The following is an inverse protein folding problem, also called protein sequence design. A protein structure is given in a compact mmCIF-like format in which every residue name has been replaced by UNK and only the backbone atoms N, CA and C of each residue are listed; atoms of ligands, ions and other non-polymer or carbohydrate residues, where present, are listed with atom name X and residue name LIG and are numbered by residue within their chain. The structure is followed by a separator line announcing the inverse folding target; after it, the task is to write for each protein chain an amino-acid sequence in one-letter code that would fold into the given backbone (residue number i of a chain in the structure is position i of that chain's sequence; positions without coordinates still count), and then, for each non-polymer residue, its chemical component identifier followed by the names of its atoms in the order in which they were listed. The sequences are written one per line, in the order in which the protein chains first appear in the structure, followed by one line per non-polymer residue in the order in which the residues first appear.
data_IF_035180614005
#
_entry.id   IF_035180614005
#
_cell.length_a   1.000
_cell.length_b   1.000
_cell.length_c   1.000
_cell.angle_alpha   90.00
_cell.angle_beta   90.00
_cell.angle_gamma   90.00
#
_symmetry.space_group_name_H-M   'P 1'
#
loop_
_entity.id
_entity.type
_entity.pdbx_description
1 polymer ?
#
# COMPACT_ATOMS: atom_id res chain seq x y z
N UNK A 1 53.20 -33.26 -24.26
CA UNK A 1 52.48 -33.59 -25.65
C UNK A 1 51.02 -33.97 -24.70
N UNK A 2 50.22 -33.21 -25.11
CA UNK A 2 49.37 -32.03 -25.33
C UNK A 2 48.36 -32.05 -24.39
N UNK A 3 48.78 -30.42 -24.10
CA UNK A 3 47.72 -29.29 -22.85
C UNK A 3 46.41 -29.26 -23.62
N UNK A 4 45.65 -30.18 -23.38
CA UNK A 4 43.87 -29.19 -23.65
C UNK A 4 43.63 -28.36 -22.41
N UNK A 5 43.98 -27.46 -23.24
CA UNK A 5 42.93 -25.94 -22.59
C UNK A 5 41.76 -26.14 -22.27
N UNK A 6 40.96 -26.35 -21.40
CA UNK A 6 39.37 -26.29 -20.87
C UNK A 6 39.14 -24.67 -20.44
N UNK A 7 38.55 -24.00 -21.74
CA UNK A 7 38.22 -22.29 -21.53
C UNK A 7 37.00 -22.69 -20.43
N UNK A 8 36.78 -22.61 -19.23
CA UNK A 8 35.23 -22.29 -18.58
C UNK A 8 34.74 -21.01 -18.82
N UNK A 9 33.84 -20.57 -19.77
CA UNK A 9 33.35 -19.68 -20.27
C UNK A 9 32.02 -19.66 -18.92
N UNK A 10 32.69 -18.55 -17.74
CA UNK A 10 31.59 -18.34 -16.67
C UNK A 10 30.65 -17.35 -17.04
N UNK A 11 29.63 -17.44 -17.24
CA UNK A 11 28.28 -16.94 -16.93
C UNK A 11 27.87 -16.43 -16.09
N UNK A 12 28.11 -15.21 -15.83
CA UNK A 12 28.17 -14.34 -14.99
C UNK A 12 26.27 -13.88 -15.23
N UNK A 13 25.46 -14.72 -14.53
CA UNK A 13 24.10 -14.39 -14.58
C UNK A 13 23.95 -12.96 -13.55
N UNK A 14 23.83 -11.72 -14.24
CA UNK A 14 23.37 -10.75 -13.61
C UNK A 14 21.93 -11.03 -13.36
N UNK A 15 21.64 -10.96 -11.82
CA UNK A 15 20.64 -10.81 -11.30
C UNK A 15 20.25 -9.19 -10.84
N UNK A 16 19.23 -8.81 -11.79
CA UNK A 16 18.77 -7.42 -11.87
C UNK A 16 17.87 -7.60 -10.88
N UNK A 17 18.65 -7.15 -9.42
CA UNK A 17 17.41 -6.78 -8.42
C UNK A 17 16.51 -5.34 -8.79
N UNK A 18 15.23 -5.89 -9.44
CA UNK A 18 14.48 -4.80 -9.27
C UNK A 18 13.75 -4.52 -8.15
N UNK A 19 14.65 -3.46 -7.34
CA UNK A 19 14.04 -2.75 -6.46
C UNK A 19 12.56 -2.06 -6.53
N UNK A 20 11.52 -2.92 -6.32
CA UNK A 20 10.34 -1.94 -6.49
C UNK A 20 10.48 -0.98 -5.31
N UNK A 21 10.26 0.22 -5.63
CA UNK A 21 10.91 1.68 -4.94
C UNK A 21 8.67 1.51 -4.92
N UNK A 22 8.67 2.03 -3.90
CA UNK A 22 7.17 2.06 -3.39
C UNK A 22 7.04 3.69 -3.63
N UNK A 23 6.44 4.24 -4.92
CA UNK A 23 5.93 5.57 -4.90
C UNK A 23 5.68 5.90 -3.69
N UNK A 24 5.51 7.41 -3.46
CA UNK A 24 5.44 7.97 -1.87
C UNK A 24 3.67 7.99 -2.80
N UNK A 25 3.20 7.78 -1.51
CA UNK A 25 1.52 7.78 -1.73
C UNK A 25 1.30 9.54 -2.44
N UNK A 26 2.03 10.66 -2.08
CA UNK A 26 1.87 11.91 -2.21
C UNK A 26 2.29 11.94 -4.10
N UNK A 27 3.00 10.89 -4.59
CA UNK A 27 3.50 11.34 -5.86
C UNK A 27 2.15 10.68 -6.76
N UNK A 28 1.76 9.68 -6.86
CA UNK A 28 0.34 9.46 -7.29
C UNK A 28 -0.58 10.40 -7.44
N UNK A 29 -1.19 10.90 -5.97
CA UNK A 29 -2.16 12.38 -5.67
C UNK A 29 -1.79 13.39 -6.40
N UNK A 30 -0.38 14.24 -6.53
CA UNK A 30 0.20 14.57 -7.19
C UNK A 30 0.52 14.76 -8.77
N UNK A 31 -0.16 13.58 -9.17
CA UNK A 31 0.30 13.06 -10.44
C UNK A 31 -1.15 13.40 -11.18
N UNK A 32 -1.97 12.87 -10.66
CA UNK A 32 -3.48 13.34 -10.70
C UNK A 32 -3.97 14.69 -10.82
N UNK A 33 -2.96 15.98 -10.19
CA UNK A 33 -3.67 17.02 -10.05
C UNK A 33 -2.77 17.43 -11.18
N UNK A 34 -1.60 17.31 -11.37
CA UNK A 34 -0.42 17.60 -12.37
C UNK A 34 -0.95 17.17 -14.07
N UNK A 35 -1.93 16.06 -14.21
CA UNK A 35 -2.00 15.89 -15.52
C UNK A 35 -3.34 16.47 -15.85
N UNK A 36 -4.35 17.05 -14.71
CA UNK A 36 -5.63 17.10 -15.03
C UNK A 36 -5.60 18.53 -15.28
N UNK A 37 -4.49 19.69 -14.39
CA UNK A 37 -4.87 20.74 -14.38
C UNK A 37 -6.02 20.86 -13.23
N UNK A 38 -6.60 22.40 -13.49
CA UNK A 38 -7.56 22.76 -13.05
C UNK A 38 -9.01 22.07 -12.69
N UNK A 39 -9.08 21.11 -13.66
CA UNK A 39 -10.50 19.98 -13.93
C UNK A 39 -10.42 19.27 -13.31
N UNK A 40 -11.37 19.84 -12.33
CA UNK A 40 -11.96 18.60 -11.08
C UNK A 40 -12.67 17.12 -11.06
N UNK A 41 -13.16 17.26 -12.52
CA UNK A 41 -13.87 16.15 -12.79
C UNK A 41 -13.12 15.06 -13.78
N UNK A 42 -11.32 15.86 -13.90
CA UNK A 42 -10.37 14.72 -14.51
C UNK A 42 -9.78 14.35 -13.60
N UNK A 43 -9.94 15.16 -12.23
CA UNK A 43 -8.67 15.02 -11.11
C UNK A 43 -9.40 13.67 -10.74
N UNK A 44 -11.07 13.81 -10.13
CA UNK A 44 -11.75 12.68 -9.71
C UNK A 44 -11.44 11.14 -9.68
N UNK A 45 -11.65 11.70 -11.46
CA UNK A 45 -11.57 10.08 -12.19
C UNK A 45 -10.37 9.68 -11.94
N UNK A 46 -9.36 10.19 -12.24
CA UNK A 46 -7.67 9.85 -12.02
C UNK A 46 -8.01 9.18 -10.65
N UNK A 47 -8.14 9.92 -9.13
CA UNK A 47 -7.97 9.46 -8.18
C UNK A 47 -9.12 8.31 -7.85
N UNK A 48 -10.24 8.45 -8.13
CA UNK A 48 -10.97 7.12 -8.39
C UNK A 48 -10.03 6.00 -8.76
N UNK A 49 -9.83 5.90 -9.40
CA UNK A 49 -8.70 4.50 -10.32
C UNK A 49 -7.66 4.36 -9.04
N UNK A 50 -6.78 5.37 -9.22
CA UNK A 50 -5.80 5.07 -7.90
C UNK A 50 -6.13 4.40 -6.40
N UNK A 51 -7.65 4.83 -5.70
CA UNK A 51 -8.11 4.43 -4.91
C UNK A 51 -8.35 3.26 -5.03
N UNK A 52 -9.16 2.52 -6.41
CA UNK A 52 -9.26 0.86 -6.51
C UNK A 52 -8.00 -0.04 -6.40
N UNK A 53 -6.86 1.23 -6.64
CA UNK A 53 -5.50 -0.12 -6.34
C UNK A 53 -5.19 -0.02 -5.26
N UNK A 54 -4.97 1.20 -4.64
CA UNK A 54 -4.32 1.35 -2.80
C UNK A 54 -5.65 0.35 -2.37
N UNK A 55 -6.91 0.27 -2.10
CA UNK A 55 -7.57 -0.36 -1.70
C UNK A 55 -7.22 -2.19 -1.82
N UNK A 56 -7.11 -2.39 -2.92
CA UNK A 56 -6.56 -3.68 -3.22
C UNK A 56 -5.24 -4.27 -2.53
N UNK A 57 -4.24 -3.19 -2.70
CA UNK A 57 -3.28 -3.38 -2.00
C UNK A 57 -3.17 -3.28 -0.57
N UNK A 58 -4.10 -2.53 0.12
CA UNK A 58 -4.10 -2.58 1.66
C UNK A 58 -4.76 -4.12 1.38
N UNK A 59 -5.99 -4.26 1.21
CA UNK A 59 -6.78 -5.49 1.56
C UNK A 59 -5.56 -6.93 1.07
N UNK A 60 -4.65 -6.88 0.48
CA UNK A 60 -3.66 -8.16 0.07
C UNK A 60 -3.03 -8.32 1.71
N UNK A 61 -2.40 -6.72 2.13
CA UNK A 61 -1.56 -6.74 2.84
C UNK A 61 -1.70 -7.13 4.51
N UNK A 62 -3.78 -6.81 4.53
CA UNK A 62 -4.32 -7.26 5.50
C UNK A 62 -3.70 -8.70 5.34
N UNK A 63 -4.31 -9.47 4.23
CA UNK A 63 -4.53 -10.82 3.79
C UNK A 63 -3.33 -11.54 4.31
N UNK A 64 -2.24 -11.56 3.70
CA UNK A 64 -0.71 -11.49 4.15
C UNK A 64 -0.55 -11.04 6.07
N UNK A 65 -0.16 -10.51 6.27
CA UNK A 65 -0.65 -10.06 7.98
C UNK A 65 -1.01 -10.95 8.92
N UNK A 66 -2.50 -11.54 8.08
CA UNK A 66 -3.63 -11.97 9.28
C UNK A 66 -3.10 -13.72 9.02
N UNK A 67 -2.29 -13.71 7.77
CA UNK A 67 -1.82 -15.07 7.74
C UNK A 67 -0.47 -15.60 8.71
N UNK A 68 0.49 -14.42 8.77
CA UNK A 68 1.61 -14.00 9.81
C UNK A 68 1.14 -14.17 11.17
N UNK A 69 -0.36 -13.73 11.62
CA UNK A 69 -0.92 -13.45 13.02
C UNK A 69 -1.51 -14.96 13.44
N UNK A 70 -1.60 -15.40 12.66
CA UNK A 70 -2.58 -17.21 13.23
C UNK A 70 -1.03 -17.84 13.27
N UNK A 71 -0.25 -17.59 12.38
CA UNK A 71 0.82 -18.81 12.60
C UNK A 71 1.29 -18.68 14.09
N UNK A 72 1.43 -17.48 14.38
CA UNK A 72 2.34 -17.11 15.62
C UNK A 72 0.86 -17.27 16.77
N UNK A 73 -0.16 -17.39 16.77
CA UNK A 73 -1.13 -17.79 17.34
C UNK A 73 -0.98 -19.69 17.53
N UNK A 74 -0.99 -19.97 16.43
CA UNK A 74 -0.92 -21.65 16.40
C UNK A 74 -0.20 -22.60 17.92
N UNK A 75 0.94 -21.96 18.07
CA UNK A 75 1.58 -22.90 18.91
C UNK A 75 1.13 -22.95 20.41
N UNK A 76 0.37 -21.74 20.57
CA UNK A 76 -0.57 -21.53 22.38
C UNK A 76 -2.07 -21.96 21.75
N UNK A 77 -2.62 -22.72 20.71
CA UNK A 77 -3.59 -23.03 20.60
C UNK A 77 -4.66 -21.85 20.59
N UNK A 78 -4.49 -20.31 20.58
CA UNK A 78 -5.37 -19.39 20.93
C UNK A 78 -5.52 -18.25 19.43
N UNK A 79 -6.29 -17.03 19.86
CA UNK A 79 -6.55 -16.19 18.36
C UNK A 79 -6.05 -14.73 19.00
N UNK A 80 -5.32 -15.05 19.76
CA UNK A 80 -4.92 -13.54 20.47
C UNK A 80 -4.67 -12.06 19.63
N UNK A 81 -3.31 -12.50 18.80
CA UNK A 81 -2.83 -11.54 17.78
C UNK A 81 -3.74 -11.20 16.43
N UNK A 82 -4.16 -12.48 16.18
CA UNK A 82 -5.32 -12.35 15.13
C UNK A 82 -6.59 -11.11 15.32
N UNK A 83 -7.28 -11.82 16.72
CA UNK A 83 -8.29 -10.51 17.16
C UNK A 83 -7.56 -9.66 17.25
N UNK A 84 -6.43 -9.15 18.11
CA UNK A 84 -6.05 -7.98 18.32
C UNK A 84 -5.77 -7.47 16.87
N UNK A 85 -5.48 -7.86 15.67
CA UNK A 85 -4.84 -7.23 14.46
C UNK A 85 -6.37 -7.03 13.54
N UNK A 86 -7.34 -7.83 13.32
CA UNK A 86 -8.97 -7.50 13.48
C UNK A 86 -9.12 -6.49 14.17
N UNK A 87 -9.11 -6.27 14.98
CA UNK A 87 -9.82 -4.92 15.52
C UNK A 87 -9.38 -3.89 15.14
N UNK A 88 -7.77 -3.75 15.09
CA UNK A 88 -6.90 -2.56 15.00
C UNK A 88 -7.11 -2.23 13.48
N UNK A 89 -7.45 -2.93 12.49
CA UNK A 89 -8.14 -3.16 11.21
C UNK A 89 -9.15 -2.34 11.33
N UNK A 90 -9.99 -2.70 11.95
CA UNK A 90 -11.55 -2.25 12.16
C UNK A 90 -11.39 -0.87 13.27
N UNK A 91 -10.39 -0.83 13.50
CA UNK A 91 -10.37 0.89 13.97
C UNK A 91 -10.09 2.05 13.23
N UNK A 92 -8.77 1.35 12.34
CA UNK A 92 -8.21 2.47 11.48
C UNK A 92 -8.97 2.37 10.46
N UNK A 93 -9.73 1.75 9.81
CA UNK A 93 -11.22 1.51 9.04
C UNK A 93 -12.31 2.71 8.99
N UNK A 94 -12.63 2.86 9.94
CA UNK A 94 -13.32 4.10 11.02
C UNK A 94 -12.51 5.44 10.72
N UNK A 95 -11.33 5.05 11.25
CA UNK A 95 -10.47 6.36 11.32
C UNK A 95 -10.44 7.06 10.29
N UNK A 96 -10.21 6.20 9.13
CA UNK A 96 -9.85 6.88 7.93
C UNK A 96 -11.70 7.78 7.03
N UNK A 97 -12.45 7.03 7.97
CA UNK A 97 -13.79 7.02 7.68
C UNK A 97 -13.93 8.70 8.09
N UNK A 98 -13.74 8.79 9.25
CA UNK A 98 -14.44 9.69 9.54
C UNK A 98 -13.30 11.19 9.66
N UNK A 99 -11.87 10.66 9.73
CA UNK A 99 -10.91 11.74 9.27
C UNK A 99 -11.03 12.47 7.45
N UNK A 100 -11.66 11.36 6.56
CA UNK A 100 -11.47 11.77 5.60
C UNK A 100 -13.21 12.32 4.95
N UNK A 101 -14.14 12.28 5.66
CA UNK A 101 -14.94 12.98 6.01
C UNK A 101 -15.25 13.96 6.71
N UNK A 102 -14.39 14.16 7.78
CA UNK A 102 -13.85 16.08 8.27
C UNK A 102 -12.87 16.71 7.12
N UNK A 103 -12.29 15.96 6.65
CA UNK A 103 -11.11 16.52 4.98
C UNK A 103 -12.45 16.94 4.21
N UNK A 104 -13.41 16.41 3.70
CA UNK A 104 -14.26 16.92 3.31
C UNK A 104 -15.15 18.14 3.00
N UNK A 105 -15.43 17.99 4.88
CA UNK A 105 -16.44 18.99 4.97
C UNK A 105 -15.64 20.41 5.03
N UNK A 106 -14.49 20.32 5.36
CA UNK A 106 -13.38 21.38 5.80
C UNK A 106 -12.88 21.99 4.54
N UNK A 107 -12.89 21.30 2.82
CA UNK A 107 -12.33 21.92 1.80
C UNK A 107 -13.20 22.68 1.32
N UNK A 108 -12.32 24.12 1.05
CA UNK A 108 -13.28 24.89 0.26
C UNK A 108 -13.44 24.96 -1.42
N UNK A 109 -14.59 24.96 -1.86
CA UNK A 109 -14.76 24.69 -3.10
C UNK A 109 -16.30 24.54 -3.52
N UNK A 110 -16.26 23.47 -4.86
CA UNK A 110 -17.42 22.69 -5.70
C UNK A 110 -17.36 21.51 -4.75
N UNK A 111 -18.74 20.76 -4.50
CA UNK A 111 -18.60 19.45 -4.28
C UNK A 111 -17.61 18.42 -5.25
N UNK A 112 -17.01 18.46 -6.11
CA UNK A 112 -16.27 17.42 -6.81
C UNK A 112 -15.36 17.86 -5.98
N UNK A 113 -14.97 19.30 -5.80
CA UNK A 113 -13.26 19.71 -4.98
C UNK A 113 -13.23 18.76 -3.83
N UNK A 114 -14.63 19.19 -2.87
CA UNK A 114 -14.38 18.51 -1.52
C UNK A 114 -14.51 16.59 -1.41
N UNK A 115 -14.90 15.95 -2.54
CA UNK A 115 -15.01 14.85 -2.83
C UNK A 115 -13.42 14.24 -3.31
N UNK A 116 -13.04 15.31 -3.96
CA UNK A 116 -11.09 14.51 -4.59
C UNK A 116 -10.59 14.77 -3.46
N UNK A 117 -10.85 15.88 -2.72
CA UNK A 117 -9.99 15.59 -1.03
C UNK A 117 -10.32 14.77 -0.29
N UNK A 118 -11.43 14.08 -0.21
CA UNK A 118 -11.69 12.94 0.56
C UNK A 118 -11.36 11.62 0.05
N UNK A 119 -11.04 11.69 -1.67
CA UNK A 119 -10.92 10.47 -1.94
C UNK A 119 -9.09 10.67 -1.85
N UNK A 120 -8.56 11.53 -2.30
CA UNK A 120 -7.27 11.87 -1.97
C UNK A 120 -6.46 11.37 -0.44
N UNK A 121 -7.30 11.91 0.53
CA UNK A 121 -7.46 11.56 2.19
C UNK A 121 -7.22 10.08 2.40
N UNK A 122 -8.37 8.68 1.95
CA UNK A 122 -8.22 7.95 1.72
C UNK A 122 -7.23 6.98 0.78
N UNK A 123 -6.40 7.71 -0.19
CA UNK A 123 -5.25 7.16 -0.92
C UNK A 123 -4.60 7.10 -0.02
N UNK A 124 -3.95 8.46 0.90
CA UNK A 124 -2.65 8.30 1.98
C UNK A 124 -3.29 7.73 3.00
N UNK A 125 -4.17 7.58 3.75
CA UNK A 125 -4.69 6.72 5.04
C UNK A 125 -4.24 5.28 4.42
N UNK A 126 -4.95 4.81 3.78
CA UNK A 126 -4.81 3.23 3.03
C UNK A 126 -3.25 2.85 2.96
N UNK A 127 -2.64 3.58 2.08
CA UNK A 127 -1.31 3.57 1.72
C UNK A 127 -0.42 3.79 3.35
N UNK A 128 -0.49 4.95 3.78
CA UNK A 128 0.08 4.64 5.02
C UNK A 128 -0.02 3.19 6.15
N UNK A 129 -1.02 3.00 5.82
CA UNK A 129 -1.81 1.61 7.09
C UNK A 129 -0.46 0.38 6.09
N UNK A 130 -0.86 -0.03 4.85
CA UNK A 130 -0.11 -0.95 3.78
C UNK A 130 1.29 -0.71 4.30
N UNK A 131 1.67 0.27 4.00
CA UNK A 131 3.70 0.62 4.45
C UNK A 131 3.90 0.07 5.60
N UNK A 132 2.71 0.35 6.77
CA UNK A 132 3.17 -0.28 8.15
C UNK A 132 2.62 -1.16 8.63
N UNK A 133 1.91 -2.27 7.24
CA UNK A 133 2.10 -3.61 7.74
C UNK A 133 2.63 -4.24 7.01
N UNK A 134 2.96 -3.79 6.16
CA UNK A 134 4.60 -3.96 5.06
C UNK A 134 5.81 -4.62 5.87
N UNK A 135 5.86 -3.19 6.39
CA UNK A 135 7.53 -3.21 7.05
C UNK A 135 7.73 -3.51 8.07
N UNK A 136 6.49 -3.28 9.24
CA UNK A 136 6.52 -3.87 10.29
C UNK A 136 6.06 -5.32 10.69
N UNK A 137 5.61 -6.18 9.62
CA UNK A 137 4.80 -7.47 10.28
C UNK A 137 5.69 -8.51 9.15
N UNK A 138 5.60 -7.90 7.99
CA UNK A 138 5.98 -8.79 6.60
C UNK A 138 7.27 -8.61 6.53
N UNK A 139 7.99 -8.05 6.64
CA UNK A 139 9.96 -7.94 6.50
C UNK A 139 10.16 -8.60 8.20
N UNK A 140 9.86 -8.34 8.99
CA UNK A 140 10.49 -9.58 9.89
C UNK A 140 9.73 -10.99 9.92
N UNK A 141 9.19 -11.06 9.35
CA UNK A 141 8.53 -12.72 8.72
C UNK A 141 9.70 -13.63 8.10
N UNK A 142 10.51 -12.98 7.42
CA UNK A 142 11.33 -13.23 6.23
C UNK A 142 12.90 -13.73 7.27
N UNK A 143 13.08 -13.83 7.98
CA UNK A 143 13.86 -13.54 8.95
C UNK A 143 14.01 -14.95 10.04
#
# INVERSE_FOLDING_TARGET
MDLKRILLCGLVLAAASFAAHAASPMVEINMCYQKAGDDAVKIGACLEQESKLVQAEYKDAVERVTVVAKAWDKPNRNRTRWDKLMRANQAFDNFIKRECDFVKNTTKGSSTQENNAALACRINLSRMRTDMLENRYLSSAKQ
#
